data_IF_117871507299
#
_entry.id   IF_117871507299
#
_cell.length_a   1.000
_cell.length_b   1.000
_cell.length_c   1.000
_cell.angle_alpha   90.00
_cell.angle_beta   90.00
_cell.angle_gamma   90.00
#
_symmetry.space_group_name_H-M   'P 1'
#
loop_
_entity.id
_entity.type
_entity.pdbx_description
1 polymer ?
#
# COMPACT_ATOMS: atom_id res chain seq x y z
N UNK A 1 -7.03 -29.89 -53.13
CA UNK A 1 -8.15 -30.01 -51.91
C UNK A 1 -7.72 -30.59 -50.46
N UNK A 2 -7.44 -32.13 -50.49
CA UNK A 2 -7.26 -32.46 -49.03
C UNK A 2 -6.40 -31.47 -48.34
N UNK A 3 -5.38 -30.68 -48.46
CA UNK A 3 -4.52 -29.53 -47.65
C UNK A 3 -5.62 -28.72 -46.85
N UNK A 4 -6.74 -28.25 -47.37
CA UNK A 4 -7.37 -27.09 -46.98
C UNK A 4 -8.19 -27.61 -46.21
N UNK A 5 -8.94 -29.15 -46.14
CA UNK A 5 -10.08 -29.58 -45.27
C UNK A 5 -9.64 -29.98 -43.84
N UNK A 6 -7.31 -30.29 -43.77
CA UNK A 6 -7.04 -30.52 -42.53
C UNK A 6 -6.57 -29.43 -41.81
N UNK A 7 -6.85 -27.72 -42.06
CA UNK A 7 -6.23 -26.83 -41.53
C UNK A 7 -7.85 -26.65 -41.33
N UNK A 8 -8.63 -26.39 -41.73
CA UNK A 8 -9.90 -26.19 -40.91
C UNK A 8 -10.30 -27.02 -39.53
N UNK A 9 -10.32 -28.27 -39.49
CA UNK A 9 -10.35 -28.98 -38.89
C UNK A 9 -9.09 -28.68 -37.42
N UNK A 10 -8.11 -28.85 -37.50
CA UNK A 10 -6.84 -28.27 -36.37
C UNK A 10 -7.20 -26.92 -35.79
N UNK A 11 -8.12 -25.65 -37.08
CA UNK A 11 -8.72 -24.44 -36.33
C UNK A 11 -9.91 -24.54 -35.18
N UNK A 12 -10.43 -25.28 -35.51
CA UNK A 12 -11.98 -25.64 -35.18
C UNK A 12 -12.01 -26.69 -33.74
N UNK A 13 -10.66 -27.51 -33.96
CA UNK A 13 -9.98 -28.46 -32.42
C UNK A 13 -9.60 -27.31 -31.54
N UNK A 14 -8.94 -26.59 -31.93
CA UNK A 14 -7.96 -25.21 -31.28
C UNK A 14 -8.48 -24.25 -30.37
N UNK A 15 -9.79 -24.01 -31.34
CA UNK A 15 -10.46 -22.22 -31.24
C UNK A 15 -11.79 -22.53 -30.37
N UNK A 16 -11.50 -23.71 -29.82
CA UNK A 16 -12.58 -23.34 -28.39
C UNK A 16 -11.78 -23.24 -26.68
N UNK A 17 -10.88 -23.49 -27.04
CA UNK A 17 -10.50 -22.84 -25.56
C UNK A 17 -9.60 -21.11 -25.16
N UNK A 18 -10.36 -20.31 -25.55
CA UNK A 18 -10.35 -19.32 -24.91
C UNK A 18 -11.78 -18.78 -24.03
N UNK A 19 -12.87 -19.51 -23.24
CA UNK A 19 -13.81 -18.70 -22.62
C UNK A 19 -12.50 -18.12 -21.33
N UNK A 20 -12.86 -16.54 -21.57
CA UNK A 20 -12.54 -15.23 -21.13
C UNK A 20 -13.53 -15.50 -19.97
N UNK A 21 -13.15 -16.26 -18.88
CA UNK A 21 -14.30 -16.04 -17.81
C UNK A 21 -14.46 -14.65 -17.39
N UNK A 22 -14.93 -13.57 -17.61
CA UNK A 22 -15.77 -12.22 -17.06
C UNK A 22 -16.24 -12.82 -15.73
N UNK A 23 -15.50 -12.75 -14.43
CA UNK A 23 -16.33 -13.10 -13.40
C UNK A 23 -16.62 -11.62 -13.28
N UNK A 24 -18.29 -11.19 -13.73
CA UNK A 24 -18.87 -10.02 -12.71
C UNK A 24 -18.88 -10.50 -11.30
N UNK A 25 -18.45 -9.72 -11.15
CA UNK A 25 -17.99 -9.45 -9.62
C UNK A 25 -19.10 -8.93 -9.32
N UNK A 26 -20.21 -9.19 -9.06
CA UNK A 26 -21.31 -8.81 -8.67
C UNK A 26 -21.43 -7.49 -7.60
N UNK A 27 -21.26 -6.90 -7.55
CA UNK A 27 -20.80 -5.75 -6.65
C UNK A 27 -21.62 -5.54 -5.67
N UNK A 28 -22.69 -6.30 -5.16
CA UNK A 28 -23.86 -6.12 -4.52
C UNK A 28 -23.50 -6.82 -3.31
N UNK A 29 -22.63 -8.13 -2.92
CA UNK A 29 -22.35 -8.57 -1.78
C UNK A 29 -20.84 -8.51 -0.66
N UNK A 30 -20.60 -7.63 -0.71
CA UNK A 30 -19.15 -7.43 -0.27
C UNK A 30 -18.81 -6.24 0.90
N UNK A 31 -20.53 -5.67 1.67
CA UNK A 31 -20.42 -5.78 2.96
C UNK A 31 -19.87 -6.64 4.34
N UNK A 32 -18.64 -6.78 3.48
CA UNK A 32 -17.38 -7.23 4.75
C UNK A 32 -16.80 -6.11 4.82
N UNK A 33 -16.87 -5.84 5.80
CA UNK A 33 -15.82 -4.86 6.12
C UNK A 33 -14.37 -5.19 5.69
N UNK A 34 -14.25 -4.62 4.58
CA UNK A 34 -12.92 -4.76 3.93
C UNK A 34 -11.97 -3.81 4.95
N UNK A 35 -11.31 -4.48 5.91
CA UNK A 35 -10.32 -4.01 6.88
C UNK A 35 -9.16 -3.86 5.65
N UNK A 36 -8.94 -2.71 4.99
CA UNK A 36 -7.84 -2.18 3.94
C UNK A 36 -7.00 -2.15 4.70
N UNK A 37 -5.60 -2.30 4.67
CA UNK A 37 -4.21 -2.75 4.59
C UNK A 37 -3.04 -1.91 3.99
N UNK A 38 -2.06 -1.20 4.88
CA UNK A 38 -0.45 -0.72 4.19
C UNK A 38 -0.20 -2.16 4.28
N UNK A 39 0.49 -1.87 3.23
CA UNK A 39 1.46 -3.36 2.31
C UNK A 39 2.63 -2.66 2.46
N UNK A 40 3.83 -3.98 2.70
CA UNK A 40 5.13 -2.96 2.13
C UNK A 40 5.36 -3.65 0.30
N UNK A 41 5.98 -2.29 -0.02
CA UNK A 41 5.95 -2.66 -1.44
C UNK A 41 6.81 -3.47 -2.04
N UNK A 42 7.64 -3.81 -0.73
CA UNK A 42 8.77 -4.73 -1.61
C UNK A 42 8.12 -6.12 -1.69
N UNK A 43 7.21 -6.36 -0.54
CA UNK A 43 7.34 -7.93 -0.08
C UNK A 43 5.66 -8.38 -0.02
N UNK A 44 5.25 -7.47 -0.10
CA UNK A 44 3.13 -7.29 0.14
C UNK A 44 3.28 -7.51 1.64
N UNK A 45 3.83 -7.73 2.99
CA UNK A 45 3.69 -7.70 4.29
C UNK A 45 2.74 -7.03 4.92
N UNK A 46 1.63 -7.31 5.44
CA UNK A 46 0.72 -6.04 5.97
C UNK A 46 1.57 -5.65 7.12
N UNK A 47 1.96 -4.17 7.07
CA UNK A 47 2.40 -3.07 7.64
C UNK A 47 0.97 -2.68 9.12
N UNK A 48 0.10 -2.28 8.74
CA UNK A 48 -0.81 -1.94 9.40
C UNK A 48 -2.66 -1.85 8.82
N UNK A 49 -3.14 -1.91 9.68
CA UNK A 49 -4.49 -1.45 8.93
C UNK A 49 -5.05 -0.21 8.41
N UNK A 50 -5.62 0.15 7.54
CA UNK A 50 -5.95 1.54 7.19
C UNK A 50 -6.42 2.54 8.28
N UNK A 51 -7.31 1.77 8.99
CA UNK A 51 -8.06 2.46 10.44
C UNK A 51 -6.97 3.11 11.13
N UNK A 52 -5.72 2.56 11.55
CA UNK A 52 -5.21 3.13 11.88
C UNK A 52 -4.37 4.25 12.15
N UNK A 53 -4.67 4.95 10.41
CA UNK A 53 -4.32 6.40 10.00
C UNK A 53 -4.86 7.49 11.03
N UNK A 54 -3.81 8.31 11.09
CA UNK A 54 -3.62 9.55 12.39
C UNK A 54 -3.35 10.72 11.51
N UNK A 55 -3.71 11.85 12.15
CA UNK A 55 -2.94 12.91 11.38
C UNK A 55 -2.37 13.58 12.83
N UNK A 56 -0.88 13.61 12.55
CA UNK A 56 -0.32 14.08 13.58
C UNK A 56 0.80 14.86 13.21
N UNK A 57 0.85 16.70 13.46
CA UNK A 57 1.67 17.11 12.72
C UNK A 57 2.73 16.72 13.38
N UNK A 58 3.92 16.74 12.40
CA UNK A 58 5.58 16.63 13.12
C UNK A 58 6.15 17.97 13.10
N UNK A 59 7.20 18.58 14.04
CA UNK A 59 7.37 19.77 14.61
C UNK A 59 8.55 19.75 13.73
N UNK A 60 9.09 18.51 12.40
CA UNK A 60 9.96 18.99 12.17
C UNK A 60 9.38 18.87 10.38
N UNK A 61 8.13 18.91 9.92
CA UNK A 61 7.56 19.41 8.90
C UNK A 61 8.04 20.43 8.11
N UNK A 62 8.53 20.03 6.89
CA UNK A 62 8.78 21.32 6.23
C UNK A 62 7.28 21.97 5.23
N UNK A 63 6.93 20.72 5.31
CA UNK A 63 5.69 20.97 4.09
C UNK A 63 4.66 19.95 4.60
N UNK A 64 3.67 20.28 4.07
CA UNK A 64 2.05 19.56 4.65
C UNK A 64 0.92 19.46 4.02
N UNK A 65 0.64 18.60 3.25
CA UNK A 65 -0.32 18.38 2.24
C UNK A 65 -1.93 17.41 2.51
N UNK A 66 -2.59 17.86 2.17
CA UNK A 66 -4.09 16.83 2.45
C UNK A 66 -4.05 16.01 0.72
N UNK A 67 -4.33 14.98 0.64
CA UNK A 67 -4.28 14.39 -0.60
C UNK A 67 -5.31 12.93 -0.84
N UNK A 68 -6.17 12.42 -1.84
CA UNK A 68 -6.87 11.87 -1.62
C UNK A 68 -5.41 10.28 -1.71
N UNK A 69 -5.53 9.42 -0.82
CA UNK A 69 -4.96 8.09 -0.83
C UNK A 69 -5.49 7.27 -0.26
N UNK A 70 -5.28 6.08 -0.44
CA UNK A 70 -5.83 4.26 -0.13
C UNK A 70 -7.35 4.77 -0.08
N UNK A 71 -7.92 5.15 -1.06
CA UNK A 71 -9.43 5.11 -1.16
C UNK A 71 -10.33 6.44 -0.39
N UNK A 72 -8.94 6.73 0.58
CA UNK A 72 -9.36 8.25 1.39
C UNK A 72 -9.15 9.21 1.14
N UNK A 73 -10.10 10.51 1.18
CA UNK A 73 -9.75 11.81 0.64
C UNK A 73 -8.88 13.22 1.10
N UNK A 74 -9.34 12.48 2.73
CA UNK A 74 -7.97 14.04 3.25
C UNK A 74 -7.12 12.79 4.37
N UNK A 75 -6.40 12.19 3.46
CA UNK A 75 -4.66 11.52 3.85
C UNK A 75 -3.78 13.41 4.03
N UNK A 76 -3.30 13.40 5.24
CA UNK A 76 -2.36 14.28 5.41
C UNK A 76 -0.99 13.67 5.16
N UNK A 77 -0.54 14.15 3.99
CA UNK A 77 1.05 13.72 3.86
C UNK A 77 1.96 15.01 4.70
N UNK A 78 3.13 14.27 5.02
CA UNK A 78 4.14 15.67 5.73
C UNK A 78 5.09 15.30 4.90
N UNK A 79 6.22 16.36 4.37
CA UNK A 79 7.45 16.25 4.11
C UNK A 79 8.56 16.55 5.36
N UNK A 80 9.51 15.67 5.30
CA UNK A 80 10.52 15.67 6.67
C UNK A 80 11.83 15.47 6.15
N UNK A 81 12.59 15.77 6.86
CA UNK A 81 13.92 16.13 6.02
C UNK A 81 14.65 15.34 7.14
N UNK A 82 16.31 14.45 6.97
CA UNK A 82 16.66 13.82 7.64
C UNK A 82 17.96 14.95 8.29
N UNK A 83 19.25 14.82 9.31
CA UNK A 83 20.18 15.52 9.11
C UNK A 83 21.14 15.33 8.39
N UNK A 84 21.08 14.47 7.53
CA UNK A 84 21.55 13.99 6.12
C UNK A 84 20.79 15.34 5.00
N UNK A 85 20.11 15.72 5.34
CA UNK A 85 19.39 16.74 4.39
C UNK A 85 18.20 15.95 2.81
N UNK A 86 18.01 14.63 3.38
CA UNK A 86 17.39 13.70 2.57
C UNK A 86 15.80 13.75 2.85
N UNK A 87 15.55 14.00 1.52
CA UNK A 87 13.50 14.55 2.26
C UNK A 87 12.75 13.10 2.47
N UNK A 88 12.18 13.10 3.03
CA UNK A 88 10.79 11.72 3.04
C UNK A 88 9.25 12.54 3.39
N UNK A 89 8.43 12.05 2.26
CA UNK A 89 7.02 11.78 2.42
C UNK A 89 6.55 11.06 3.86
N UNK A 90 5.94 11.38 4.89
CA UNK A 90 5.65 10.43 5.88
C UNK A 90 4.01 10.29 6.09
N UNK A 91 3.37 9.41 6.63
CA UNK A 91 2.11 9.48 7.23
C UNK A 91 2.05 8.82 8.44
N UNK A 92 1.38 9.24 9.32
CA UNK A 92 1.26 8.60 10.75
C UNK A 92 0.65 7.74 10.93
N UNK A 93 1.10 6.42 11.80
CA UNK A 93 0.24 5.60 12.06
C UNK A 93 -0.57 5.44 13.48
N UNK A 94 -1.33 4.99 14.41
CA UNK A 94 -1.44 5.06 15.60
C UNK A 94 -1.03 2.95 16.07
N UNK A 95 -0.67 2.36 15.00
CA UNK A 95 -0.40 1.07 15.20
C UNK A 95 0.50 0.67 14.14
N UNK A 96 0.67 -0.25 14.39
CA UNK A 96 2.17 -1.34 13.29
C UNK A 96 2.44 -2.78 13.53
N UNK A 97 2.20 -3.49 12.78
CA UNK A 97 2.40 -5.10 12.92
C UNK A 97 3.93 -5.27 12.95
N UNK A 98 5.30 -3.87 12.45
CA UNK A 98 6.35 -4.23 12.64
C UNK A 98 6.82 -4.15 13.93
N UNK A 99 8.06 -4.53 14.09
CA UNK A 99 8.69 -5.12 15.19
C UNK A 99 10.25 -4.32 14.79
N UNK A 100 10.39 -3.00 16.06
CA UNK A 100 11.46 -2.51 16.22
C UNK A 100 12.99 -2.88 15.90
N UNK A 101 13.68 -2.88 15.24
CA UNK A 101 14.76 -3.45 15.55
C UNK A 101 15.39 -2.20 15.76
N UNK A 102 17.13 -2.75 16.42
CA UNK A 102 18.06 -1.66 17.19
C UNK A 102 17.63 -1.12 18.61
N UNK A 103 18.19 0.06 18.87
CA UNK A 103 17.98 0.61 19.87
C UNK A 103 17.13 1.71 19.77
N UNK A 104 16.44 2.16 20.35
CA UNK A 104 15.46 2.94 20.71
C UNK A 104 16.01 4.59 20.44
N UNK A 105 15.83 5.44 20.01
CA UNK A 105 16.65 7.09 19.83
C UNK A 105 16.07 7.74 19.92
N UNK A 106 15.96 9.31 20.50
CA UNK A 106 15.56 10.37 20.59
C UNK A 106 16.06 10.93 19.67
N UNK A 107 17.93 11.16 19.34
CA UNK A 107 18.33 12.15 18.69
C UNK A 107 17.92 12.56 17.06
N UNK A 108 17.67 13.36 16.62
CA UNK A 108 17.59 13.86 14.58
C UNK A 108 15.59 12.98 14.70
N UNK A 109 15.11 13.21 16.08
CA UNK A 109 14.03 12.78 15.71
C UNK A 109 12.61 13.66 15.25
N UNK A 110 11.70 13.61 13.98
CA UNK A 110 10.52 13.95 13.33
C UNK A 110 9.80 14.53 14.58
N UNK A 111 9.76 13.99 15.65
CA UNK A 111 8.14 14.34 17.07
C UNK A 111 8.88 14.32 18.51
N UNK A 112 9.40 15.10 18.45
CA UNK A 112 9.96 15.49 20.10
C UNK A 112 9.33 15.18 20.80
N UNK A 113 9.51 14.40 22.08
CA UNK A 113 8.59 14.42 22.93
C UNK A 113 7.58 13.13 23.09
N UNK A 114 7.39 12.54 21.14
CA UNK A 114 7.14 11.19 21.22
C UNK A 114 8.17 10.17 22.10
N UNK A 115 8.06 9.06 22.97
CA UNK A 115 9.25 8.22 23.42
C UNK A 115 9.37 7.70 21.90
N UNK A 116 10.76 7.41 21.85
CA UNK A 116 11.72 6.48 21.62
C UNK A 116 11.37 6.14 20.07
N UNK A 117 11.99 6.81 18.98
CA UNK A 117 11.91 6.14 17.61
C UNK A 117 13.11 4.77 17.58
N UNK A 118 12.38 3.71 16.87
CA UNK A 118 13.04 2.61 16.44
C UNK A 118 12.84 2.24 15.36
N UNK A 119 13.79 1.87 14.18
CA UNK A 119 13.65 1.19 12.82
C UNK A 119 12.75 0.28 12.78
N UNK A 120 11.73 1.15 12.16
CA UNK A 120 10.79 -0.54 11.49
C UNK A 120 10.93 -1.03 10.23
N UNK A 121 11.56 -2.43 9.73
CA UNK A 121 12.23 -2.98 8.53
C UNK A 121 11.26 -3.94 8.57
N UNK A 122 10.94 -4.02 6.75
CA UNK A 122 9.93 -5.19 6.97
C UNK A 122 11.06 -5.90 5.66
#
# INVERSE_FOLDING_TARGET
MVFAVVILFVCLAYGNSARFQDTDIHSGDLSKTVNDYFLCRHCGTDISPLSSLISIDSPAASESRISPLFGLKDVKVQTVKNSLHSQFEILTLSKTLCVGKGNWQTEDSWFPGLRLESLCMC
#
